data_IF_000435515174
#
_entry.id   IF_000435515174
#
_cell.length_a   1.000
_cell.length_b   1.000
_cell.length_c   1.000
_cell.angle_alpha   90.00
_cell.angle_beta   90.00
_cell.angle_gamma   90.00
#
_symmetry.space_group_name_H-M   'P 1'
#
loop_
_entity.id
_entity.type
_entity.pdbx_description
1 polymer ?
#
# COMPACT_ATOMS: atom_id res chain seq x y z
N UNK A 1 5.40 -1.17 4.49
CA UNK A 1 4.25 -1.41 4.84
C UNK A 1 3.87 -3.07 4.55
N UNK A 2 3.50 -3.14 3.15
CA UNK A 2 3.39 -4.45 2.76
C UNK A 2 4.27 -5.69 3.33
N UNK A 3 5.44 -5.75 3.04
CA UNK A 3 6.74 -6.47 3.50
C UNK A 3 7.23 -6.29 4.54
N UNK A 4 6.72 -5.16 5.50
CA UNK A 4 7.21 -5.77 7.19
C UNK A 4 5.83 -4.82 7.43
N UNK A 5 4.83 -5.53 7.39
CA UNK A 5 3.71 -4.79 8.41
C UNK A 5 3.25 -4.86 9.55
N UNK A 6 3.51 -5.69 10.46
CA UNK A 6 4.00 -5.19 11.63
C UNK A 6 5.07 -4.49 12.56
N UNK A 7 5.67 -4.35 11.94
CA UNK A 7 6.74 -3.20 12.07
C UNK A 7 6.74 -1.99 11.90
N UNK A 8 5.82 -1.68 10.82
CA UNK A 8 5.42 -0.38 9.93
C UNK A 8 3.94 0.20 10.81
N UNK A 9 3.58 -0.76 11.47
CA UNK A 9 2.13 -0.64 11.55
C UNK A 9 2.69 -0.40 13.35
N UNK A 10 3.45 -1.11 14.29
CA UNK A 10 3.68 -0.67 15.31
C UNK A 10 4.31 0.83 15.44
N UNK A 11 5.18 1.36 14.40
CA UNK A 11 5.98 2.56 14.46
C UNK A 11 5.09 3.58 13.96
N UNK A 12 4.08 3.62 13.15
CA UNK A 12 2.32 4.24 13.01
C UNK A 12 1.54 4.62 14.15
N UNK A 13 1.34 3.21 14.52
CA UNK A 13 0.46 3.54 16.00
C UNK A 13 1.21 4.36 17.46
N UNK A 14 2.36 3.81 17.36
CA UNK A 14 3.19 4.87 18.17
C UNK A 14 3.69 6.51 17.90
N UNK A 15 4.04 6.62 16.68
CA UNK A 15 3.60 8.25 16.20
C UNK A 15 2.28 8.69 16.89
N UNK A 16 1.53 8.10 16.44
CA UNK A 16 0.05 8.45 16.54
C UNK A 16 -0.04 8.59 17.83
N UNK A 17 0.54 7.96 18.95
CA UNK A 17 -0.40 7.63 20.86
C UNK A 17 -1.09 6.89 20.66
N UNK A 18 -1.42 5.31 19.91
CA UNK A 18 -2.40 4.89 19.84
C UNK A 18 -1.68 3.46 19.96
N UNK A 19 -2.38 2.40 20.96
CA UNK A 19 -2.48 1.06 20.79
C UNK A 19 -2.09 0.37 19.41
N UNK A 20 -1.51 -1.00 19.27
CA UNK A 20 -1.62 -2.11 18.26
C UNK A 20 -2.68 -2.93 18.66
N UNK A 21 -3.88 -2.65 17.62
CA UNK A 21 -4.70 -4.02 17.97
C UNK A 21 -4.79 -5.15 16.71
N UNK A 22 -4.59 -6.71 17.33
CA UNK A 22 -4.34 -7.29 16.01
C UNK A 22 -4.64 -7.76 15.16
N UNK A 23 -6.69 -7.63 14.96
CA UNK A 23 -7.28 -7.17 13.99
C UNK A 23 -7.20 -6.07 12.92
N UNK A 24 -5.56 -4.81 13.15
CA UNK A 24 -5.57 -4.22 12.14
C UNK A 24 -4.70 -5.02 10.77
N UNK A 25 -4.23 -5.91 11.59
CA UNK A 25 -3.38 -6.88 10.43
C UNK A 25 -4.42 -7.71 9.58
N UNK A 26 -5.92 -8.08 10.13
CA UNK A 26 -6.64 -8.92 9.57
C UNK A 26 -7.76 -8.15 9.25
N UNK A 27 -7.31 -7.34 8.61
CA UNK A 27 -8.57 -6.37 7.99
C UNK A 27 -9.23 -7.07 7.11
N UNK A 28 -9.17 -7.90 6.52
CA UNK A 28 -9.69 -8.91 5.46
C UNK A 28 -10.79 -9.98 6.07
N UNK A 29 -10.76 -9.88 6.77
CA UNK A 29 -11.65 -10.82 7.67
C UNK A 29 -12.82 -10.12 7.90
N UNK A 30 -12.67 -8.80 8.59
CA UNK A 30 -13.26 -7.77 8.83
C UNK A 30 -14.47 -7.20 7.84
N UNK A 31 -13.88 -7.57 6.58
CA UNK A 31 -14.33 -6.67 5.66
C UNK A 31 -15.04 -7.95 4.54
N UNK A 32 -14.48 -8.59 4.55
CA UNK A 32 -15.49 -10.62 4.26
C UNK A 32 -17.09 -10.16 5.60
N UNK A 33 -16.56 -10.21 6.71
CA UNK A 33 -18.36 -10.20 7.40
C UNK A 33 -19.01 -8.61 7.08
N UNK A 34 -18.50 -7.72 6.53
CA UNK A 34 -18.62 -6.84 6.05
C UNK A 34 -19.32 -6.82 4.86
N UNK A 35 -19.71 -7.61 4.07
CA UNK A 35 -19.48 -7.29 2.91
C UNK A 35 -20.79 -7.64 1.79
N UNK A 36 -21.67 -7.01 2.58
CA UNK A 36 -23.10 -7.37 1.63
C UNK A 36 -23.36 -6.12 0.61
N UNK A 37 -22.84 -5.38 0.70
CA UNK A 37 -23.10 -4.31 0.20
C UNK A 37 -21.64 -3.16 -0.86
N UNK A 38 -20.67 -3.51 -0.74
CA UNK A 38 -19.80 -2.90 -1.26
C UNK A 38 -19.32 -3.39 -3.11
N UNK A 39 -19.63 -2.70 -3.81
CA UNK A 39 -19.73 -2.86 -5.42
C UNK A 39 -18.26 -2.10 -5.93
N UNK A 40 -17.51 -2.03 -5.55
CA UNK A 40 -16.03 -0.78 -6.15
C UNK A 40 -14.81 -2.09 -6.82
N UNK A 41 -14.95 -1.99 -7.90
CA UNK A 41 -13.64 -2.96 -8.28
C UNK A 41 -12.71 -3.46 -7.59
N UNK A 42 -12.02 -2.56 -6.54
CA UNK A 42 -11.16 -2.70 -6.14
C UNK A 42 -11.27 -3.75 -4.28
N UNK A 43 -12.54 -3.89 -4.25
CA UNK A 43 -13.25 -4.94 -3.19
C UNK A 43 -12.65 -6.32 -2.98
N UNK A 44 -12.43 -6.73 -4.48
CA UNK A 44 -11.97 -8.12 -4.08
C UNK A 44 -10.67 -7.94 -3.51
N UNK A 45 -9.58 -6.81 -3.81
CA UNK A 45 -8.57 -6.41 -3.55
C UNK A 45 -8.55 -6.62 -1.77
N UNK A 46 -9.14 -5.56 -1.64
CA UNK A 46 -9.13 -5.56 0.31
C UNK A 46 -9.86 -6.55 0.78
N UNK A 47 -10.79 -7.54 0.43
CA UNK A 47 -11.02 -8.67 1.23
C UNK A 47 -10.03 -9.87 1.20
N UNK A 48 -8.58 -9.61 0.72
CA UNK A 48 -7.70 -10.44 0.81
C UNK A 48 -6.50 -10.15 1.79
N UNK A 49 -5.37 -11.26 2.12
CA UNK A 49 -4.67 -10.43 2.87
C UNK A 49 -3.46 -9.72 2.32
N UNK A 50 -2.75 -9.05 3.00
CA UNK A 50 -1.67 -7.76 2.16
C UNK A 50 -0.81 -8.99 1.55
N UNK A 51 -0.63 -8.44 0.58
CA UNK A 51 0.42 -9.35 -0.48
C UNK A 51 1.44 -7.96 -0.92
N UNK A 52 2.31 -8.64 -1.95
CA UNK A 52 3.26 -7.62 -2.15
C UNK A 52 3.31 -7.52 -3.70
N UNK A 53 2.04 -8.30 -4.55
CA UNK A 53 2.05 -8.42 -6.07
C UNK A 53 1.65 -6.99 -6.55
N UNK A 54 1.77 -5.91 -6.08
CA UNK A 54 1.16 -4.23 -6.04
C UNK A 54 2.81 -3.66 -6.35
N UNK A 55 4.05 -4.02 -5.65
CA UNK A 55 4.97 -3.32 -4.80
C UNK A 55 5.86 -3.28 -6.40
N UNK A 56 6.54 -2.46 -6.74
CA UNK A 56 7.18 -1.82 -8.24
C UNK A 56 6.53 -2.55 -9.52
N UNK A 57 5.09 -2.39 -9.53
CA UNK A 57 4.52 -2.23 -10.42
C UNK A 57 5.00 -1.16 -11.38
N UNK A 58 4.63 -0.25 -11.12
CA UNK A 58 4.60 0.96 -12.42
C UNK A 58 6.22 0.75 -13.20
N UNK A 59 7.22 -0.10 -12.56
CA UNK A 59 8.43 -0.42 -13.30
C UNK A 59 8.13 -1.16 -14.68
N UNK A 60 7.24 -2.09 -14.98
CA UNK A 60 6.65 -2.46 -16.07
C UNK A 60 6.17 -1.26 -17.10
N UNK A 61 5.76 0.16 -16.61
CA UNK A 61 4.92 0.87 -17.34
C UNK A 61 5.99 2.07 -17.82
N UNK A 62 7.36 2.11 -17.33
CA UNK A 62 8.20 2.99 -16.96
C UNK A 62 8.90 3.47 -18.58
N UNK A 63 8.60 2.12 -19.61
CA UNK A 63 9.25 2.89 -20.59
C UNK A 63 8.04 3.44 -21.35
N UNK A 64 7.05 3.58 -20.80
CA UNK A 64 5.79 4.65 -21.47
C UNK A 64 5.88 5.75 -21.08
N UNK A 65 7.16 6.01 -19.77
CA UNK A 65 7.28 8.06 -19.50
C UNK A 65 8.44 8.50 -20.30
N UNK A 66 7.70 10.18 -20.55
CA UNK A 66 9.09 10.31 -21.22
C UNK A 66 9.96 10.95 -20.45
N UNK A 67 10.85 11.18 -21.27
CA UNK A 67 11.92 11.86 -20.27
C UNK A 67 11.56 13.21 -19.54
N UNK A 68 10.50 14.19 -20.18
CA UNK A 68 10.31 15.68 -19.35
C UNK A 68 9.51 14.84 -18.30
N UNK A 69 8.88 13.74 -17.98
CA UNK A 69 7.93 12.93 -17.02
C UNK A 69 8.53 12.39 -16.29
N UNK A 70 10.04 11.72 -16.48
CA UNK A 70 10.85 11.50 -15.54
C UNK A 70 11.80 12.55 -14.79
N UNK A 71 11.95 13.33 -15.63
CA UNK A 71 12.53 14.60 -14.49
C UNK A 71 11.75 15.01 -14.14
N UNK A 72 10.70 15.60 -14.17
CA UNK A 72 9.50 15.93 -13.07
C UNK A 72 9.41 15.27 -11.60
N UNK A 73 9.29 13.62 -12.26
CA UNK A 73 9.17 13.15 -11.26
C UNK A 73 10.01 12.43 -10.27
N UNK A 74 11.33 12.81 -10.46
CA UNK A 74 12.78 12.27 -10.24
C UNK A 74 13.17 12.57 -8.65
N UNK A 75 13.03 14.19 -8.09
CA UNK A 75 12.95 15.08 -6.95
C UNK A 75 12.06 14.05 -6.14
N UNK A 76 10.77 13.92 -6.23
CA UNK A 76 9.83 12.80 -5.71
C UNK A 76 9.84 11.64 -5.15
N UNK A 77 10.33 11.23 -6.54
CA UNK A 77 10.90 10.04 -6.25
C UNK A 77 12.37 9.70 -5.00
N UNK A 78 13.26 10.37 -5.43
CA UNK A 78 14.44 10.53 -4.37
C UNK A 78 13.68 10.88 -3.05
N UNK A 79 13.19 11.59 -2.95
CA UNK A 79 12.31 11.98 -1.59
C UNK A 79 11.71 11.22 -0.51
N UNK A 80 10.78 10.19 -1.64
CA UNK A 80 10.53 9.13 -1.03
C UNK A 80 11.70 7.45 -0.75
N UNK A 81 12.70 7.75 -1.26
CA UNK A 81 13.52 6.53 -1.00
C UNK A 81 13.13 5.83 -2.32
N UNK A 82 12.56 5.87 -3.30
CA UNK A 82 12.63 5.25 -4.93
C UNK A 82 13.60 5.44 -5.60
N UNK A 83 13.57 4.87 -6.81
CA UNK A 83 14.82 4.74 -7.62
C UNK A 83 14.07 4.61 -8.72
N UNK A 84 14.02 5.65 -10.05
CA UNK A 84 13.80 5.77 -10.94
C UNK A 84 14.04 4.47 -12.14
#
# INVERSE_FOLDING_TARGET
>A
LVQQPQAVLASLMAFLQLAVEPSQLQFHKAVQERSRRITTPSYAQVAQPLNPGAIDRWKRYRAHFSTQTLTVLEPWVRRYGYVL
#
